data_IF_685017572308
#
_entry.id   IF_685017572308
#
_cell.length_a   1.000
_cell.length_b   1.000
_cell.length_c   1.000
_cell.angle_alpha   90.00
_cell.angle_beta   90.00
_cell.angle_gamma   90.00
#
_symmetry.space_group_name_H-M   'P 1'
#
loop_
_entity.id
_entity.type
_entity.pdbx_description
1 polymer ?
#
# COMPACT_ATOMS: atom_id res chain seq x y z
N UNK A 1 44.40 -13.88 -13.10
CA UNK A 1 43.82 -14.62 -12.41
C UNK A 1 42.29 -15.06 -12.99
N UNK A 2 41.81 -16.21 -13.71
CA UNK A 2 40.91 -16.19 -13.59
C UNK A 2 39.71 -16.51 -12.77
N UNK A 3 38.86 -15.26 -11.89
CA UNK A 3 38.03 -15.45 -11.04
C UNK A 3 36.60 -16.62 -11.49
N UNK A 4 36.51 -17.32 -11.22
CA UNK A 4 35.50 -18.42 -11.51
C UNK A 4 34.06 -17.02 -11.15
N UNK A 5 33.87 -16.80 -11.50
CA UNK A 5 32.07 -16.21 -10.93
C UNK A 5 31.11 -17.52 -10.85
N UNK A 6 30.59 -17.38 -9.79
CA UNK A 6 29.79 -18.48 -9.01
C UNK A 6 28.44 -17.89 -9.15
N UNK A 7 27.34 -18.50 -9.63
CA UNK A 7 25.78 -18.23 -9.65
C UNK A 7 25.71 -18.52 -8.34
N UNK A 8 24.56 -17.05 -7.93
CA UNK A 8 23.79 -17.33 -6.72
C UNK A 8 23.21 -18.20 -5.84
N UNK A 9 22.76 -19.27 -6.65
CA UNK A 9 22.04 -20.82 -7.06
C UNK A 9 23.34 -21.60 -5.97
N UNK A 10 24.17 -21.38 -6.78
CA UNK A 10 25.53 -22.22 -5.97
C UNK A 10 26.09 -22.07 -4.37
N UNK A 11 25.52 -21.29 -3.48
CA UNK A 11 26.26 -20.27 -2.06
C UNK A 11 24.86 -20.82 -1.40
N UNK A 12 25.19 -21.67 -0.64
CA UNK A 12 24.44 -22.35 0.50
C UNK A 12 23.88 -21.56 1.43
N UNK A 13 22.61 -22.01 2.39
CA UNK A 13 22.02 -21.52 3.34
C UNK A 13 21.80 -20.32 4.07
N UNK A 14 21.10 -19.49 3.71
CA UNK A 14 20.75 -18.56 4.07
C UNK A 14 21.73 -17.25 4.44
N UNK A 15 21.47 -16.45 3.09
CA UNK A 15 22.27 -15.03 3.41
C UNK A 15 21.91 -14.70 4.10
N UNK A 16 22.46 -13.69 4.81
CA UNK A 16 22.56 -12.29 6.06
C UNK A 16 21.86 -11.78 4.97
N UNK A 17 20.64 -11.73 5.91
CA UNK A 17 19.82 -9.82 5.33
C UNK A 17 20.74 -9.00 4.59
N UNK A 18 21.57 -8.80 5.32
CA UNK A 18 22.92 -7.74 4.45
C UNK A 18 23.39 -8.32 3.42
N UNK A 19 24.05 -9.50 3.18
CA UNK A 19 24.18 -10.24 1.55
C UNK A 19 22.95 -9.51 1.29
N UNK A 20 22.12 -9.79 1.00
CA UNK A 20 20.68 -10.26 0.36
C UNK A 20 20.46 -8.40 0.00
N UNK A 21 20.70 -7.62 1.11
CA UNK A 21 20.29 -6.26 0.07
C UNK A 21 21.36 -5.93 -0.87
N UNK A 22 22.97 -6.36 -0.42
CA UNK A 22 24.12 -5.92 -1.85
C UNK A 22 23.81 -6.91 -2.90
N UNK A 23 22.82 -7.98 -2.95
CA UNK A 23 22.53 -8.46 -4.17
C UNK A 23 21.35 -7.64 -4.98
N UNK A 24 20.88 -7.12 -4.07
CA UNK A 24 19.48 -7.02 -4.59
C UNK A 24 19.92 -5.23 -5.40
N UNK A 25 20.63 -4.63 -4.06
CA UNK A 25 21.09 -3.15 -4.76
C UNK A 25 21.72 -3.05 -6.22
N UNK A 26 22.49 -4.17 -6.29
CA UNK A 26 23.56 -4.43 -7.72
C UNK A 26 22.44 -4.94 -8.66
N UNK A 27 21.28 -5.72 -8.50
CA UNK A 27 20.26 -6.26 -9.19
C UNK A 27 19.91 -4.88 -9.98
N UNK A 28 19.03 -4.73 -9.09
CA UNK A 28 18.05 -3.18 -9.13
C UNK A 28 19.10 -2.06 -10.25
N UNK A 29 20.61 -1.90 -9.65
CA UNK A 29 21.22 -1.04 -10.32
C UNK A 29 21.40 -1.09 -11.59
N UNK A 30 21.43 -2.61 -12.48
CA UNK A 30 21.56 -3.17 -13.70
C UNK A 30 20.03 -3.00 -14.65
N UNK A 31 19.47 -3.23 -13.98
CA UNK A 31 17.94 -2.82 -14.25
C UNK A 31 17.70 -1.39 -14.01
N UNK A 32 17.97 -0.66 -13.78
CA UNK A 32 17.74 1.37 -14.13
C UNK A 32 18.49 1.23 -15.10
N UNK A 33 19.55 0.68 -15.35
CA UNK A 33 20.40 1.37 -16.61
C UNK A 33 19.78 0.65 -17.50
N UNK A 34 19.32 -0.77 -17.67
CA UNK A 34 18.68 -1.01 -18.97
C UNK A 34 17.52 -0.75 -19.14
N UNK A 35 16.08 -0.26 -18.14
CA UNK A 35 15.17 0.34 -18.27
C UNK A 35 15.30 2.16 -18.81
N UNK A 36 16.24 3.15 -18.69
CA UNK A 36 16.55 3.73 -19.26
C UNK A 36 17.16 3.96 -20.24
N UNK A 37 17.27 2.66 -20.94
CA UNK A 37 17.23 2.68 -22.37
C UNK A 37 16.77 1.97 -23.03
N UNK A 38 15.44 1.83 -22.95
CA UNK A 38 14.34 1.07 -23.07
C UNK A 38 14.47 -0.54 -23.06
N UNK A 39 15.79 -1.49 -22.52
CA UNK A 39 15.49 -2.71 -22.67
C UNK A 39 15.21 -2.79 -21.45
N UNK A 40 14.39 -4.24 -21.56
CA UNK A 40 13.47 -5.46 -20.62
C UNK A 40 14.67 -6.21 -20.31
N UNK A 41 14.98 -7.06 -18.83
CA UNK A 41 15.71 -8.05 -18.95
C UNK A 41 15.09 -9.17 -19.40
N UNK A 42 13.88 -9.52 -18.95
CA UNK A 42 13.00 -10.40 -19.52
C UNK A 42 13.22 -11.83 -18.96
N UNK A 43 14.14 -11.85 -18.37
CA UNK A 43 14.47 -13.42 -17.62
C UNK A 43 16.22 -13.53 -16.38
N UNK A 44 15.04 -12.50 -15.75
CA UNK A 44 15.53 -12.22 -14.17
C UNK A 44 15.68 -13.51 -13.39
N UNK A 45 16.34 -14.41 -12.95
CA UNK A 45 16.34 -15.61 -12.05
C UNK A 45 17.68 -15.60 -11.75
N UNK A 46 18.01 -16.33 -10.32
CA UNK A 46 19.45 -17.09 -9.21
C UNK A 46 20.63 -16.99 -10.21
N UNK A 47 19.82 -18.39 -11.34
CA UNK A 47 21.16 -18.38 -12.19
C UNK A 47 21.84 -17.66 -13.33
N UNK A 48 21.25 -16.34 -13.49
CA UNK A 48 21.74 -15.25 -14.13
C UNK A 48 22.47 -14.04 -12.67
N UNK A 49 22.63 -14.48 -12.21
CA UNK A 49 23.07 -13.46 -11.10
C UNK A 49 24.65 -14.10 -10.62
N UNK A 50 25.16 -13.78 -11.31
CA UNK A 50 26.93 -14.27 -10.71
C UNK A 50 27.42 -13.40 -9.69
N UNK A 51 27.94 -13.95 -8.82
CA UNK A 51 28.75 -13.06 -7.53
C UNK A 51 30.36 -13.16 -8.12
N UNK A 52 31.18 -12.50 -7.95
CA UNK A 52 32.85 -12.29 -8.02
C UNK A 52 33.49 -11.92 -6.86
N UNK A 53 35.13 -11.68 -6.88
CA UNK A 53 35.41 -11.02 -6.28
C UNK A 53 35.67 -9.40 -6.89
N UNK A 54 35.01 -8.89 -8.05
CA UNK A 54 34.83 -7.73 -8.27
C UNK A 54 33.33 -7.16 -7.78
N UNK A 55 32.45 -7.88 -7.16
CA UNK A 55 30.78 -7.43 -6.79
C UNK A 55 29.96 -8.48 -7.56
N UNK A 56 29.27 -8.09 -8.13
CA UNK A 56 28.02 -8.90 -8.60
C UNK A 56 27.18 -8.67 -9.53
N UNK A 57 27.15 -9.27 -10.87
CA UNK A 57 27.12 -8.94 -12.26
C UNK A 57 25.71 -10.04 -12.44
N UNK A 58 25.11 -9.52 -13.50
CA UNK A 58 24.01 -9.71 -14.09
C UNK A 58 24.12 -10.35 -15.40
N UNK A 59 23.87 -11.64 -15.74
CA UNK A 59 23.72 -12.28 -17.32
C UNK A 59 22.55 -12.56 -17.77
N UNK A 60 22.67 -13.15 -18.81
CA UNK A 60 21.32 -13.34 -19.44
C UNK A 60 20.58 -12.39 -20.40
N UNK A 61 21.15 -11.26 -20.10
CA UNK A 61 20.98 -10.29 -21.31
C UNK A 61 21.12 -10.95 -22.40
N UNK A 62 20.01 -11.04 -23.20
CA UNK A 62 19.96 -11.52 -24.30
C UNK A 62 19.25 -12.28 -25.00
N UNK A 63 18.88 -13.38 -23.88
CA UNK A 63 17.65 -14.36 -23.65
C UNK A 63 16.37 -14.03 -23.71
N UNK A 64 15.76 -12.65 -22.95
CA UNK A 64 14.70 -12.31 -22.65
C UNK A 64 15.02 -11.10 -23.29
N UNK A 65 15.84 -10.45 -23.98
CA UNK A 65 15.94 -9.19 -24.03
C UNK A 65 14.48 -8.29 -25.43
N UNK A 66 14.13 -7.81 -24.71
CA UNK A 66 12.86 -7.17 -25.53
C UNK A 66 12.54 -5.69 -25.32
N UNK A 67 12.40 -5.26 -26.65
CA UNK A 67 11.93 -3.56 -26.70
C UNK A 67 10.57 -3.79 -25.98
N UNK A 68 10.77 -2.47 -25.42
CA UNK A 68 9.27 -2.11 -24.52
C UNK A 68 8.00 -1.89 -25.61
N UNK A 69 7.01 -2.73 -24.98
CA UNK A 69 5.75 -2.58 -25.72
C UNK A 69 6.43 -3.96 -26.83
N UNK A 70 6.67 -4.77 -27.29
CA UNK A 70 7.00 -5.64 -27.82
C UNK A 70 5.98 -6.90 -26.98
N UNK A 71 5.76 -7.79 -27.58
CA UNK A 71 4.40 -9.19 -27.45
C UNK A 71 5.88 -10.53 -27.02
N UNK A 72 5.20 -10.92 -26.13
CA UNK A 72 5.94 -12.19 -25.76
C UNK A 72 6.36 -12.95 -26.61
N UNK A 73 5.54 -13.65 -27.25
CA UNK A 73 5.20 -14.40 -28.48
C UNK A 73 6.33 -14.69 -29.62
N UNK A 74 6.85 -13.49 -29.91
CA UNK A 74 7.78 -13.11 -30.63
C UNK A 74 9.40 -13.73 -30.22
N UNK A 75 9.26 -13.70 -29.04
CA UNK A 75 10.82 -14.38 -28.35
C UNK A 75 10.47 -15.88 -28.59
N UNK A 76 11.52 -16.56 -28.46
CA UNK A 76 11.71 -18.07 -28.31
C UNK A 76 11.44 -18.68 -27.01
N UNK A 77 10.39 -19.32 -26.31
CA UNK A 77 10.17 -19.58 -25.28
C UNK A 77 11.19 -20.46 -24.34
N UNK A 78 11.62 -21.61 -25.20
CA UNK A 78 12.76 -22.48 -25.54
C UNK A 78 13.58 -22.13 -24.23
N UNK A 79 13.83 -21.06 -23.42
CA UNK A 79 15.01 -20.58 -22.68
C UNK A 79 14.58 -20.18 -21.39
N UNK A 80 13.43 -20.12 -21.07
CA UNK A 80 12.67 -18.88 -19.74
C UNK A 80 11.77 -20.01 -18.79
N UNK A 81 12.77 -19.85 -17.73
CA UNK A 81 12.20 -21.09 -16.34
C UNK A 81 10.58 -20.01 -16.17
N UNK A 82 9.79 -20.94 -16.05
CA UNK A 82 8.78 -21.08 -15.95
C UNK A 82 8.03 -20.26 -14.14
N UNK A 83 9.24 -20.55 -13.65
CA UNK A 83 8.88 -20.50 -12.16
C UNK A 83 8.93 -19.11 -11.74
N UNK A 84 9.34 -18.19 -12.78
CA UNK A 84 10.33 -16.61 -12.56
C UNK A 84 9.09 -15.85 -13.84
N UNK A 85 8.34 -16.74 -14.83
CA UNK A 85 7.32 -15.54 -15.27
C UNK A 85 6.60 -14.64 -14.79
N UNK A 86 6.77 -13.81 -15.74
CA UNK A 86 5.63 -12.50 -14.87
C UNK A 86 3.86 -12.64 -15.84
N UNK A 87 3.48 -12.44 -14.98
CA UNK A 87 1.65 -12.28 -15.42
C UNK A 87 1.50 -12.28 -17.58
N UNK A 88 2.02 -11.09 -17.26
CA UNK A 88 2.24 -10.32 -18.86
C UNK A 88 2.61 -11.43 -19.61
N UNK A 89 3.90 -11.55 -19.57
CA UNK A 89 5.12 -12.81 -20.32
C UNK A 89 4.13 -14.05 -20.54
N UNK A 90 3.15 -14.59 -19.71
CA UNK A 90 2.34 -16.27 -19.60
C UNK A 90 1.11 -15.55 -20.57
N UNK A 91 0.72 -14.50 -20.18
CA UNK A 91 -0.22 -14.46 -21.33
C UNK A 91 -0.12 -13.47 -22.69
N UNK A 92 1.31 -13.45 -23.30
CA UNK A 92 1.56 -13.00 -24.29
C UNK A 92 1.42 -11.27 -24.86
N UNK A 93 1.03 -10.92 -23.52
CA UNK A 93 1.46 -9.29 -23.42
C UNK A 93 2.61 -8.54 -23.65
N UNK A 94 1.89 -7.28 -23.93
CA UNK A 94 3.12 -6.38 -23.83
C UNK A 94 4.01 -6.26 -22.86
N UNK A 95 5.38 -6.04 -23.12
CA UNK A 95 6.19 -5.93 -21.68
C UNK A 95 6.78 -4.91 -21.34
N UNK A 96 6.62 -3.85 -20.30
CA UNK A 96 7.16 -2.71 -19.85
C UNK A 96 8.47 -3.37 -18.66
N UNK A 97 9.37 -2.05 -17.99
CA UNK A 97 10.15 -2.36 -17.28
C UNK A 97 9.43 -2.92 -16.04
N UNK A 98 7.96 -3.18 -15.78
CA UNK A 98 7.59 -3.70 -14.48
C UNK A 98 7.60 -5.28 -14.39
N UNK A 99 7.72 -5.55 -15.91
CA UNK A 99 7.95 -7.51 -15.83
C UNK A 99 9.27 -8.11 -15.07
N UNK A 100 10.29 -7.18 -15.11
CA UNK A 100 11.48 -6.85 -14.37
C UNK A 100 11.13 -7.17 -13.14
N UNK A 101 10.43 -6.19 -12.53
CA UNK A 101 10.07 -6.32 -11.13
C UNK A 101 9.23 -7.16 -10.37
N UNK A 102 8.61 -8.19 -11.06
CA UNK A 102 7.42 -9.13 -11.25
C UNK A 102 8.57 -10.01 -10.88
N UNK A 103 9.78 -10.51 -11.89
CA UNK A 103 10.65 -11.56 -11.69
C UNK A 103 11.66 -11.24 -10.65
N UNK A 104 12.03 -9.94 -10.44
CA UNK A 104 12.95 -9.34 -8.62
C UNK A 104 11.75 -9.71 -7.43
N UNK A 105 10.69 -9.68 -7.48
CA UNK A 105 9.87 -10.13 -6.26
C UNK A 105 9.88 -11.76 -6.33
N UNK A 106 9.71 -12.49 -7.43
CA UNK A 106 10.31 -13.57 -7.61
C UNK A 106 11.51 -14.29 -6.33
N UNK A 107 12.99 -13.26 -7.02
CA UNK A 107 13.86 -13.65 -6.72
C UNK A 107 13.71 -13.48 -5.25
N UNK A 108 13.29 -12.37 -4.79
CA UNK A 108 13.76 -11.43 -3.40
C UNK A 108 12.91 -12.59 -2.80
N UNK A 109 11.53 -13.14 -2.68
CA UNK A 109 10.83 -14.24 -2.34
C UNK A 109 11.84 -15.22 -2.06
N UNK A 110 12.47 -16.03 -2.77
CA UNK A 110 13.00 -17.00 -2.90
C UNK A 110 14.63 -16.91 -1.99
N UNK A 111 14.80 -16.11 -1.85
CA UNK A 111 16.28 -15.32 -1.38
C UNK A 111 15.73 -15.22 0.35
N UNK A 112 14.61 -14.88 0.34
CA UNK A 112 14.46 -14.89 1.86
C UNK A 112 13.90 -16.11 3.08
N UNK A 113 13.35 -16.93 1.97
CA UNK A 113 12.18 -17.68 2.31
C UNK A 113 12.94 -19.44 1.70
N UNK A 114 13.99 -19.20 1.11
CA UNK A 114 14.43 -20.17 0.18
C UNK A 114 13.39 -21.42 -0.17
N UNK A 115 12.20 -20.86 -0.41
CA UNK A 115 10.86 -21.51 -1.47
C UNK A 115 10.63 -20.32 -2.45
N UNK A 116 10.19 -21.32 -3.57
CA UNK A 116 9.50 -20.45 -4.66
C UNK A 116 8.09 -19.97 -4.49
N UNK A 117 7.79 -18.70 -4.73
CA UNK A 117 6.70 -18.01 -4.22
C UNK A 117 5.09 -19.21 -4.89
N UNK A 118 5.32 -20.42 -5.74
CA UNK A 118 4.44 -20.91 -6.48
C UNK A 118 5.31 -22.29 -6.98
N UNK A 119 4.28 -23.33 -6.29
CA UNK A 119 5.05 -24.66 -6.48
C UNK A 119 4.20 -25.86 -7.26
N UNK A 120 4.70 -26.92 -8.01
CA UNK A 120 3.63 -27.93 -8.16
C UNK A 120 4.09 -28.11 -9.86
N UNK A 121 2.87 -29.01 -10.52
CA UNK A 121 2.82 -29.05 -12.42
C UNK A 121 3.33 -27.69 -13.06
N UNK A 122 4.00 -27.50 -14.40
CA UNK A 122 3.58 -26.36 -14.97
C UNK A 122 2.56 -25.72 -14.99
N UNK A 123 0.88 -26.48 -15.25
CA UNK A 123 -0.19 -26.02 -15.36
C UNK A 123 -0.28 -25.36 -14.39
N UNK A 124 -0.11 -25.72 -13.06
CA UNK A 124 -0.46 -25.02 -11.56
C UNK A 124 0.45 -23.99 -11.22
N UNK A 125 1.60 -24.36 -11.64
CA UNK A 125 2.39 -22.77 -11.49
C UNK A 125 2.04 -21.62 -12.41
N UNK A 126 1.88 -22.05 -13.53
CA UNK A 126 1.20 -20.82 -14.63
C UNK A 126 0.03 -19.96 -13.99
N UNK A 127 -0.95 -20.71 -13.64
CA UNK A 127 -2.16 -20.63 -12.96
C UNK A 127 -1.94 -19.89 -12.27
N UNK A 128 -1.09 -20.40 -11.15
CA UNK A 128 -0.45 -19.42 -9.48
C UNK A 128 -0.06 -17.92 -10.25
N UNK A 129 0.71 -18.24 -10.64
CA UNK A 129 1.21 -16.68 -11.83
C UNK A 129 0.48 -15.65 -11.98
N UNK A 130 -0.83 -16.46 -12.58
CA UNK A 130 -1.76 -15.86 -13.50
C UNK A 130 -2.66 -15.08 -11.79
N UNK A 131 -2.81 -16.06 -11.19
CA UNK A 131 -4.40 -15.78 -10.14
C UNK A 131 -4.07 -15.54 -9.01
N UNK A 132 -3.18 -16.61 -8.50
CA UNK A 132 -2.69 -16.52 -6.91
C UNK A 132 -1.84 -15.70 -6.27
N UNK A 133 -2.28 -15.29 -4.86
CA UNK A 133 -1.40 -14.62 -4.20
C UNK A 133 -0.42 -15.51 -3.82
N UNK A 134 0.90 -15.06 -3.43
CA UNK A 134 1.79 -16.04 -3.23
C UNK A 134 1.49 -15.90 -0.81
N UNK A 135 1.93 -17.07 -0.66
CA UNK A 135 2.16 -17.27 0.69
C UNK A 135 2.73 -15.82 1.52
N UNK A 136 2.45 -15.30 2.60
CA UNK A 136 2.73 -14.36 3.03
C UNK A 136 4.02 -14.49 3.76
N UNK A 137 5.04 -13.64 3.48
CA UNK A 137 6.45 -14.07 3.80
C UNK A 137 6.86 -14.44 5.27
N UNK A 138 5.73 -13.48 5.90
CA UNK A 138 6.13 -13.62 7.91
C UNK A 138 5.16 -14.94 8.47
N UNK A 139 4.38 -15.81 7.17
CA UNK A 139 4.05 -17.02 7.38
C UNK A 139 5.27 -18.25 7.16
N UNK A 140 6.03 -18.23 6.55
CA UNK A 140 7.63 -18.81 6.56
C UNK A 140 8.12 -18.76 7.29
N UNK A 141 8.67 -17.18 7.78
CA UNK A 141 9.54 -16.58 8.62
C UNK A 141 9.27 -15.26 9.27
N UNK A 142 8.72 -15.77 10.49
CA UNK A 142 8.34 -14.51 11.40
C UNK A 142 9.08 -13.04 11.52
N UNK A 143 10.88 -13.75 11.35
CA UNK A 143 11.62 -12.48 11.84
C UNK A 143 12.01 -11.35 10.49
N UNK A 144 11.02 -11.88 9.49
CA UNK A 144 11.17 -11.08 8.23
C UNK A 144 10.05 -9.99 8.44
N UNK A 145 10.46 -8.56 8.65
CA UNK A 145 9.87 -7.38 8.66
C UNK A 145 8.74 -7.27 8.11
N UNK A 146 7.62 -6.52 8.75
CA UNK A 146 6.27 -6.27 7.68
C UNK A 146 6.67 -5.39 6.17
N UNK A 147 8.06 -4.65 6.30
CA UNK A 147 7.86 -3.97 5.66
C UNK A 147 8.91 -4.39 4.21
N UNK A 148 9.26 -5.00 4.84
CA UNK A 148 9.90 -6.27 3.19
C UNK A 148 9.07 -7.11 2.79
N UNK A 149 8.04 -7.95 3.99
CA UNK A 149 6.99 -8.46 3.03
C UNK A 149 5.91 -7.79 2.35
N UNK A 150 5.60 -6.41 2.63
CA UNK A 150 4.50 -5.54 1.84
C UNK A 150 5.46 -4.95 0.52
N UNK A 151 6.98 -4.76 0.56
CA UNK A 151 8.03 -4.55 -0.88
C UNK A 151 7.62 -5.93 -1.67
N UNK A 152 8.02 -7.18 -1.10
CA UNK A 152 7.99 -8.11 -2.28
C UNK A 152 6.88 -8.88 -2.65
N UNK A 153 5.67 -8.30 -1.88
CA UNK A 153 3.97 -8.76 -1.82
C UNK A 153 3.63 -8.09 -3.23
N UNK A 154 4.17 -6.57 -3.12
CA UNK A 154 3.73 -5.43 -4.20
C UNK A 154 4.42 -5.61 -5.64
N UNK A 155 5.67 -6.03 -5.26
CA UNK A 155 6.31 -6.68 -6.46
C UNK A 155 6.00 -7.62 -7.37
N UNK A 156 5.09 -8.80 -6.43
CA UNK A 156 4.44 -10.26 -6.82
C UNK A 156 2.88 -9.60 -6.95
N UNK A 157 2.41 -8.54 -7.23
CA UNK A 157 0.85 -8.32 -7.70
C UNK A 157 0.57 -8.52 -9.17
N UNK A 158 -0.35 -8.98 -9.32
CA UNK A 158 -0.22 -9.73 -10.60
C UNK A 158 -1.18 -8.68 -11.76
N UNK A 159 -1.37 -7.63 -11.66
CA UNK A 159 -1.49 -6.80 -12.56
C UNK A 159 -0.28 -5.55 -12.66
N UNK A 160 1.02 -5.40 -13.76
CA UNK A 160 1.59 -4.26 -13.93
C UNK A 160 1.29 -2.94 -13.04
N UNK A 161 0.00 -2.41 -13.46
CA UNK A 161 0.17 -1.26 -12.47
C UNK A 161 -0.19 -1.44 -10.95
N UNK A 162 -0.59 -2.62 -10.47
CA UNK A 162 -0.59 -2.66 -8.83
C UNK A 162 0.92 -2.59 -8.47
N UNK A 163 2.12 -3.36 -9.30
CA UNK A 163 3.75 -2.99 -8.92
C UNK A 163 3.82 -1.61 -8.58
N UNK A 164 5.21 -1.40 -8.02
CA UNK A 164 6.22 -0.21 -8.04
C UNK A 164 6.32 0.55 -9.75
N UNK A 165 6.19 1.65 -9.86
CA UNK A 165 6.51 2.23 -11.09
C UNK A 165 7.59 2.07 -11.72
N UNK A 166 8.80 1.75 -10.86
CA UNK A 166 10.05 2.00 -11.37
C UNK A 166 10.95 0.46 -10.52
N UNK A 167 12.22 0.35 -11.46
CA UNK A 167 13.16 -0.03 -10.31
C UNK A 167 13.86 1.17 -9.20
N UNK A 168 14.10 2.01 -9.86
CA UNK A 168 14.55 3.41 -8.85
C UNK A 168 13.37 3.39 -7.62
N UNK A 169 12.23 3.08 -7.71
CA UNK A 169 11.26 3.40 -6.68
C UNK A 169 11.57 2.12 -5.76
N UNK A 170 11.98 0.81 -6.09
CA UNK A 170 11.89 -0.75 -5.08
C UNK A 170 13.73 -0.40 -4.50
N UNK A 171 14.82 0.60 -5.20
CA UNK A 171 16.02 0.37 -5.44
C UNK A 171 15.62 1.46 -4.27
N UNK A 172 15.46 2.43 -3.64
CA UNK A 172 15.62 3.75 -2.78
C UNK A 172 14.46 2.68 -1.65
N UNK A 173 13.16 1.78 -1.40
CA UNK A 173 13.13 1.38 -0.84
C UNK A 173 14.13 0.65 0.18
N UNK A 174 14.49 -0.16 -0.75
CA UNK A 174 15.54 -1.22 -0.12
C UNK A 174 16.70 -0.61 0.84
N UNK A 175 17.21 0.64 -0.07
CA UNK A 175 18.16 1.02 0.80
C UNK A 175 17.80 1.69 1.84
N UNK A 176 16.19 2.31 1.76
CA UNK A 176 15.66 2.86 3.46
C UNK A 176 16.42 1.67 4.18
N UNK A 177 15.80 0.51 3.80
CA UNK A 177 15.37 -0.57 4.74
C UNK A 177 17.01 -0.71 5.56
N UNK A 178 17.86 -1.19 4.93
CA UNK A 178 19.25 -1.27 5.43
C UNK A 178 20.05 -0.47 6.10
N UNK A 179 19.53 0.92 5.99
CA UNK A 179 19.81 1.93 7.06
C UNK A 179 19.71 1.80 8.17
N UNK A 180 18.35 0.93 8.18
CA UNK A 180 17.71 0.94 9.63
C UNK A 180 18.10 -0.16 11.23
N UNK A 181 18.95 -1.02 9.97
CA UNK A 181 19.46 -2.09 10.92
C UNK A 181 20.90 -1.98 11.63
N UNK A 182 21.30 -0.88 10.96
CA UNK A 182 23.10 -0.59 11.64
C UNK A 182 22.90 0.30 12.83
N UNK A 183 21.43 0.55 13.55
CA UNK A 183 21.92 1.33 14.70
C UNK A 183 20.27 1.02 15.57
N UNK A 184 21.24 0.74 16.82
CA UNK A 184 20.62 0.47 18.14
C UNK A 184 19.45 1.79 18.38
N UNK A 185 18.31 1.67 17.98
CA UNK A 185 17.36 2.79 17.80
C UNK A 185 16.55 2.41 17.09
N UNK A 186 15.20 2.08 17.35
CA UNK A 186 13.80 2.30 16.31
C UNK A 186 13.81 3.05 15.59
N UNK A 187 14.55 3.22 14.65
CA UNK A 187 14.10 4.37 13.81
C UNK A 187 14.11 3.82 12.38
N UNK A 188 12.83 3.71 11.68
CA UNK A 188 13.03 4.15 9.70
C UNK A 188 11.42 4.45 9.18
N UNK A 189 11.11 3.92 8.42
CA UNK A 189 12.22 4.39 6.79
C UNK A 189 11.36 5.97 6.10
N UNK A 190 12.77 6.80 5.93
CA UNK A 190 12.89 7.28 4.37
C UNK A 190 13.96 8.19 4.54
N UNK A 191 14.96 8.28 3.39
CA UNK A 191 15.48 9.40 3.28
C UNK A 191 15.13 10.70 2.21
N UNK A 192 13.86 10.95 2.92
CA UNK A 192 13.29 12.10 2.66
C UNK A 192 14.58 13.23 1.97
N UNK A 193 15.46 13.07 1.12
CA UNK A 193 16.19 14.01 0.69
C UNK A 193 15.82 15.07 0.64
N UNK A 194 15.73 15.68 0.73
CA UNK A 194 15.06 17.47 0.90
C UNK A 194 13.40 17.32 1.42
N UNK A 195 13.51 16.83 2.31
CA UNK A 195 11.65 16.49 2.84
C UNK A 195 12.03 16.45 4.44
N UNK A 196 12.86 16.39 5.22
CA UNK A 196 12.84 16.60 6.23
C UNK A 196 12.50 18.28 7.00
N UNK A 197 11.67 19.52 5.95
CA UNK A 197 11.82 20.08 6.83
C UNK A 197 9.73 19.71 6.61
N UNK A 198 9.63 19.27 5.89
CA UNK A 198 8.14 18.51 5.15
C UNK A 198 7.76 17.82 6.49
N UNK A 199 8.39 17.00 6.82
CA UNK A 199 8.12 16.16 8.39
C UNK A 199 8.21 16.62 9.25
N UNK A 200 9.45 17.76 9.42
CA UNK A 200 9.26 18.60 10.68
C UNK A 200 8.17 19.38 10.88
N UNK A 201 7.55 19.91 9.61
CA UNK A 201 5.73 20.88 9.92
C UNK A 201 5.12 19.83 10.47
N UNK A 202 4.89 18.08 9.48
CA UNK A 202 3.82 17.48 9.97
C UNK A 202 3.97 17.06 11.40
N UNK A 203 5.16 17.22 11.69
CA UNK A 203 5.35 16.33 13.00
C UNK A 203 4.83 17.28 14.19
N UNK A 204 5.08 18.66 13.97
CA UNK A 204 4.52 19.51 14.86
C UNK A 204 3.18 20.22 14.81
N UNK A 205 2.42 19.73 13.15
CA UNK A 205 0.88 19.77 13.61
C UNK A 205 0.67 18.61 14.48
N UNK A 206 1.18 17.58 14.00
CA UNK A 206 1.03 16.44 14.91
C UNK A 206 0.89 16.55 16.76
N UNK A 207 2.07 17.45 16.96
CA UNK A 207 2.12 17.90 18.64
C UNK A 207 1.16 18.96 18.83
N UNK A 208 1.01 19.75 17.99
CA UNK A 208 -0.19 20.47 18.18
C UNK A 208 -1.50 19.73 18.47
N UNK A 209 -1.96 19.02 17.82
CA UNK A 209 -2.88 18.01 17.62
C UNK A 209 -3.28 17.49 18.87
N UNK A 210 -2.03 16.81 19.38
CA UNK A 210 -1.91 16.17 20.90
C UNK A 210 -1.82 17.45 22.00
N UNK A 211 -1.92 18.81 21.51
CA UNK A 211 -2.12 19.45 22.50
C UNK A 211 -3.61 20.32 22.55
N UNK A 212 -4.63 19.42 21.73
CA UNK A 212 -6.32 19.69 22.17
C UNK A 212 -6.61 20.42 20.43
N UNK A 213 -5.88 20.78 19.65
CA UNK A 213 -5.71 21.80 18.70
C UNK A 213 -5.87 21.07 17.52
N UNK A 214 -6.91 20.69 16.27
CA UNK A 214 -7.18 19.95 14.73
C UNK A 214 -6.36 21.00 14.16
N UNK A 215 -5.43 20.10 13.20
CA UNK A 215 -4.96 20.36 12.39
C UNK A 215 -5.35 20.29 10.56
N UNK A 216 -4.88 20.69 9.79
CA UNK A 216 -5.02 20.79 8.57
C UNK A 216 -3.99 20.65 7.59
N UNK A 217 -3.06 19.71 7.18
CA UNK A 217 -2.03 19.91 5.97
C UNK A 217 -2.35 19.88 4.61
N UNK A 218 -2.05 20.60 3.83
CA UNK A 218 -2.00 19.89 2.22
C UNK A 218 -0.75 19.78 1.80
N UNK A 219 -0.70 18.76 0.93
CA UNK A 219 1.10 18.08 0.69
C UNK A 219 0.78 18.52 -0.97
N UNK A 220 1.16 18.93 -1.73
CA UNK A 220 1.21 19.38 -2.76
C UNK A 220 2.77 19.34 -3.48
N UNK A 221 2.54 18.49 -5.20
CA UNK A 221 3.73 18.81 -5.54
C UNK A 221 3.52 18.28 -7.01
N UNK A 222 4.46 17.39 -8.11
CA UNK A 222 4.25 16.87 -8.87
C UNK A 222 3.73 15.39 -8.69
N UNK A 223 3.00 14.81 -10.22
CA UNK A 223 2.85 13.25 -9.87
C UNK A 223 4.64 12.78 -9.75
N UNK A 224 4.30 11.78 -9.01
CA UNK A 224 5.02 10.46 -8.97
C UNK A 224 6.48 11.25 -7.99
N UNK A 225 6.46 12.79 -7.21
CA UNK A 225 7.37 12.85 -6.23
C UNK A 225 7.29 12.57 -5.01
N UNK A 226 6.85 11.56 -4.51
CA UNK A 226 6.93 10.78 -3.44
C UNK A 226 6.01 11.07 -2.49
N UNK A 227 5.13 12.23 -2.49
CA UNK A 227 3.56 12.80 -1.73
C UNK A 227 3.08 11.06 -1.31
N UNK A 228 2.63 10.75 -1.28
CA UNK A 228 2.09 9.38 -0.70
C UNK A 228 3.14 8.87 0.36
N UNK A 229 4.35 8.43 -0.13
CA UNK A 229 5.19 7.76 0.76
C UNK A 229 5.45 8.35 1.81
N UNK A 230 5.62 10.31 1.58
CA UNK A 230 5.66 10.99 2.45
C UNK A 230 4.65 11.03 3.76
N UNK A 231 3.68 10.87 3.70
CA UNK A 231 2.56 10.59 4.32
C UNK A 231 2.36 9.35 4.74
N UNK A 232 2.72 8.04 4.20
CA UNK A 232 2.92 6.81 4.89
C UNK A 232 3.89 6.98 5.94
N UNK A 233 5.49 7.37 5.29
CA UNK A 233 6.35 7.34 6.33
C UNK A 233 5.92 7.95 7.62
N UNK A 234 5.18 9.44 7.42
CA UNK A 234 5.13 10.04 8.88
C UNK A 234 4.03 9.20 9.76
N UNK A 235 3.11 8.59 8.70
CA UNK A 235 2.03 7.58 9.15
C UNK A 235 2.87 7.07 10.41
N UNK A 236 3.71 5.93 9.53
CA UNK A 236 4.56 4.89 10.08
C UNK A 236 5.83 5.18 11.84
N UNK A 237 5.47 6.46 11.83
CA UNK A 237 6.08 7.41 13.24
C UNK A 237 5.48 7.29 14.14
N UNK A 238 3.49 7.41 13.94
CA UNK A 238 2.82 7.63 14.97
C UNK A 238 2.58 6.57 15.99
N UNK A 239 3.35 6.29 16.56
CA UNK A 239 3.17 4.94 17.48
C UNK A 239 1.74 5.06 18.49
N UNK A 240 1.49 6.10 18.37
CA UNK A 240 0.08 6.59 19.51
C UNK A 240 -0.95 7.40 18.70
N UNK A 241 -0.49 7.06 16.84
CA UNK A 241 -1.76 7.93 16.30
C UNK A 241 -2.89 7.08 15.84
N UNK A 242 -3.95 7.07 15.36
CA UNK A 242 -4.67 6.05 14.61
C UNK A 242 -4.28 7.05 13.13
N UNK A 243 -3.83 5.80 12.39
CA UNK A 243 -4.08 6.61 10.75
C UNK A 243 -5.12 6.07 10.28
N UNK A 244 -5.72 6.32 9.51
CA UNK A 244 -6.82 6.34 8.61
C UNK A 244 -6.34 7.23 7.36
N UNK A 245 -7.40 6.78 6.36
CA UNK A 245 -6.77 6.65 4.67
C UNK A 245 -8.01 6.63 3.76
N UNK A 246 -8.23 7.28 2.85
CA UNK A 246 -9.13 7.07 2.17
C UNK A 246 -8.47 7.77 0.66
N UNK A 247 -8.99 7.85 -0.80
CA UNK A 247 -9.05 8.19 -1.50
C UNK A 247 -10.02 8.60 -2.61
N UNK A 248 -9.76 9.68 -3.07
CA UNK A 248 -10.83 10.13 -4.08
C UNK A 248 -10.82 9.61 -5.34
N UNK A 249 -11.96 9.04 -5.90
CA UNK A 249 -12.01 8.78 -7.19
C UNK A 249 -13.00 9.49 -8.21
N UNK A 250 -12.12 9.03 -9.40
CA UNK A 250 -12.81 9.87 -10.81
C UNK A 250 -13.81 9.04 -11.66
N UNK A 251 -13.81 7.85 -10.71
CA UNK A 251 -14.86 6.79 -11.61
C UNK A 251 -16.44 7.30 -11.16
N UNK A 252 -16.68 6.98 -13.00
CA UNK A 252 -18.32 7.65 -12.83
C UNK A 252 -19.04 6.44 -11.82
N UNK A 253 -20.13 7.31 -11.04
CA UNK A 253 -20.75 6.28 -9.92
C UNK A 253 -20.03 6.20 -8.58
N UNK A 254 -19.21 6.91 -8.70
CA UNK A 254 -18.17 6.34 -7.33
C UNK A 254 -19.00 7.33 -5.84
N UNK A 255 -19.33 7.11 -4.76
CA UNK A 255 -20.31 7.84 -3.84
C UNK A 255 -19.36 8.89 -3.59
N UNK A 256 -20.37 9.98 -3.33
CA UNK A 256 -19.89 10.99 -2.38
C UNK A 256 -19.31 10.80 -0.77
N UNK A 257 -17.92 11.62 -0.37
CA UNK A 257 -17.74 11.17 0.66
C UNK A 257 -16.63 10.21 0.85
N UNK A 258 -16.62 9.19 -0.45
CA UNK A 258 -16.04 8.07 -0.75
C UNK A 258 -14.23 8.11 0.44
N UNK A 259 -13.29 8.97 0.45
CA UNK A 259 -12.62 8.89 1.00
C UNK A 259 -12.71 9.00 2.76
N UNK A 260 -13.75 9.14 3.21
CA UNK A 260 -14.11 9.23 4.82
C UNK A 260 -14.91 8.23 5.07
N UNK A 261 -15.60 7.94 4.11
CA UNK A 261 -16.21 6.46 4.50
C UNK A 261 -15.41 4.75 4.23
N UNK A 262 -14.32 5.17 3.54
CA UNK A 262 -12.92 4.30 3.54
C UNK A 262 -12.33 4.66 4.91
N UNK A 263 -11.88 5.59 5.43
CA UNK A 263 -11.25 5.95 6.40
C UNK A 263 -12.14 5.60 7.87
N UNK A 264 -13.54 5.67 7.86
CA UNK A 264 -14.40 5.23 8.91
C UNK A 264 -14.22 3.49 8.94
N UNK A 265 -14.54 3.36 7.89
CA UNK A 265 -14.25 1.29 7.53
C UNK A 265 -12.89 0.53 8.37
N UNK A 266 -11.59 1.54 7.97
CA UNK A 266 -10.71 1.03 8.27
C UNK A 266 -10.36 1.20 9.86
N UNK A 267 -11.13 2.09 10.57
CA UNK A 267 -11.07 2.08 12.00
C UNK A 267 -11.64 1.47 12.21
N UNK A 268 -13.12 1.04 12.04
CA UNK A 268 -14.04 0.39 12.38
C UNK A 268 -13.83 -1.15 12.62
N UNK A 269 -12.58 -1.52 11.35
CA UNK A 269 -12.00 -3.15 11.22
C UNK A 269 -11.04 -3.19 12.32
N UNK A 270 -10.34 -2.01 12.91
CA UNK A 270 -9.04 -2.31 13.42
C UNK A 270 -9.23 -1.67 15.22
N UNK A 271 -10.48 -1.00 15.78
CA UNK A 271 -10.49 -0.68 16.56
C UNK A 271 -11.26 -1.65 17.77
N UNK A 272 -11.30 -2.13 18.84
CA UNK A 272 -11.81 -2.76 19.34
C UNK A 272 -13.54 -2.48 20.19
N UNK A 273 -14.40 -3.45 19.99
CA UNK A 273 -16.14 -3.07 20.02
C UNK A 273 -16.10 -1.98 20.95
N UNK A 274 -15.61 -2.18 22.25
CA UNK A 274 -15.92 -1.12 23.23
C UNK A 274 -15.26 0.51 22.74
N UNK A 275 -14.44 0.73 22.34
CA UNK A 275 -14.93 2.01 21.53
C UNK A 275 -15.39 1.72 20.63
N UNK A 276 -15.97 1.31 19.84
CA UNK A 276 -17.49 1.82 18.80
C UNK A 276 -18.26 1.74 19.36
N UNK A 277 -18.49 1.14 20.58
CA UNK A 277 -19.68 1.34 21.54
C UNK A 277 -19.78 2.76 22.23
N UNK A 278 -18.24 3.18 22.94
CA UNK A 278 -18.74 4.89 23.21
C UNK A 278 -18.61 5.93 22.18
N UNK A 279 -18.06 5.73 20.90
CA UNK A 279 -18.48 6.43 20.03
C UNK A 279 -19.81 6.71 19.35
N UNK A 280 -20.67 5.32 19.05
CA UNK A 280 -22.01 5.46 19.21
C UNK A 280 -23.34 5.60 19.99
N UNK A 281 -22.14 5.61 21.66
CA UNK A 281 -23.70 5.68 22.65
C UNK A 281 -23.30 6.98 23.02
N UNK A 282 -23.77 7.86 23.32
CA UNK A 282 -23.61 9.36 23.79
C UNK A 282 -22.93 10.16 24.70
N UNK A 283 -22.28 10.58 23.92
CA UNK A 283 -22.14 11.97 24.82
C UNK A 283 -23.36 13.09 24.82
N UNK A 284 -24.15 12.42 25.89
CA UNK A 284 -24.47 14.03 26.51
C UNK A 284 -25.90 13.43 26.89
N UNK A 285 -25.89 13.34 28.31
CA UNK A 285 -26.68 13.29 29.31
C UNK A 285 -27.43 14.98 29.65
N UNK A 286 -27.12 15.87 28.45
CA UNK A 286 -27.61 16.89 28.58
C UNK A 286 -29.12 17.36 27.35
N UNK A 287 -29.83 17.34 28.54
CA UNK A 287 -31.52 17.04 28.06
C UNK A 287 -31.62 18.73 27.48
N UNK A 288 -30.25 19.60 27.73
CA UNK A 288 -30.77 21.18 26.65
C UNK A 288 -30.40 21.28 24.81
N UNK A 289 -29.95 19.85 24.62
CA UNK A 289 -29.47 19.72 23.26
C UNK A 289 -30.04 19.24 22.17
N UNK A 290 -30.98 17.94 23.16
CA UNK A 290 -32.27 17.52 22.66
C UNK A 290 -33.34 18.06 21.45
N UNK A 291 -33.33 18.87 21.57
CA UNK A 291 -34.33 20.23 20.94
C UNK A 291 -34.52 20.22 19.67
N UNK A 292 -33.22 20.24 18.89
CA UNK A 292 -33.15 20.70 17.65
C UNK A 292 -31.50 20.10 16.77
N UNK A 293 -31.67 18.73 16.73
CA UNK A 293 -30.84 18.25 15.39
C UNK A 293 -29.66 17.13 16.00
N UNK A 294 -29.36 16.89 17.44
CA UNK A 294 -28.67 15.42 17.53
C UNK A 294 -29.70 13.63 17.32
N UNK A 295 -30.69 14.19 16.44
CA UNK A 295 -31.57 12.59 16.80
C UNK A 295 -31.43 11.78 15.79
N UNK A 296 -30.33 11.59 14.98
CA UNK A 296 -29.79 10.16 14.37
C UNK A 296 -28.87 9.91 13.92
N UNK A 297 -27.77 10.43 14.60
CA UNK A 297 -26.08 9.95 14.58
C UNK A 297 -26.61 7.96 14.53
N UNK A 298 -26.49 7.43 15.66
CA UNK A 298 -26.63 6.02 15.50
C UNK A 298 -27.16 5.56 14.24
N UNK A 299 -28.25 6.20 13.81
CA UNK A 299 -29.44 5.29 12.38
C UNK A 299 -28.44 6.19 11.39
N UNK A 300 -28.05 6.94 10.83
CA UNK A 300 -27.46 7.86 10.04
C UNK A 300 -25.88 6.70 9.89
N UNK A 301 -25.42 6.83 11.13
CA UNK A 301 -24.62 5.71 10.93
C UNK A 301 -24.14 4.05 10.68
N UNK A 302 -25.23 3.49 11.19
CA UNK A 302 -25.93 2.21 10.56
C UNK A 302 -26.19 2.00 9.68
N UNK A 303 -26.36 2.97 8.48
CA UNK A 303 -27.25 2.98 7.40
C UNK A 303 -26.02 3.06 6.68
N UNK A 304 -24.76 3.91 7.25
CA UNK A 304 -23.79 4.18 6.10
C UNK A 304 -22.68 2.69 6.19
N UNK A 305 -23.03 2.37 7.31
CA UNK A 305 -22.18 0.94 7.67
C UNK A 305 -22.80 0.06 8.64
N UNK A 306 -23.66 -0.55 7.02
CA UNK A 306 -24.44 -1.69 8.19
C UNK A 306 -24.16 -2.52 8.86
N UNK A 307 -22.17 -3.32 8.60
CA UNK A 307 -21.88 -3.93 9.40
C UNK A 307 -21.70 -3.77 10.94
N UNK A 308 -22.12 -2.18 11.41
CA UNK A 308 -22.38 -2.32 12.87
C UNK A 308 -23.33 -2.73 13.36
N UNK A 309 -24.19 -3.20 12.93
CA UNK A 309 -25.46 -4.03 13.39
C UNK A 309 -24.66 -5.13 14.31
N UNK A 310 -23.61 -5.71 13.69
CA UNK A 310 -23.07 -7.02 14.03
C UNK A 310 -22.55 -7.06 15.40
N UNK A 311 -21.64 -5.44 15.15
CA UNK A 311 -20.77 -5.17 16.23
C UNK A 311 -21.67 -4.71 17.47
N UNK A 312 -22.55 -4.21 17.38
CA UNK A 312 -23.35 -3.25 18.62
C UNK A 312 -24.72 -3.32 18.27
N UNK A 313 -25.15 -4.81 19.42
CA UNK A 313 -26.34 -5.31 18.66
C UNK A 313 -26.91 -4.58 19.14
N UNK A 314 -26.75 -3.78 20.50
CA UNK A 314 -28.16 -2.67 20.91
C UNK A 314 -28.99 -1.94 20.39
N UNK A 315 -27.71 -1.59 18.89
CA UNK A 315 -28.40 -0.56 18.23
C UNK A 315 -29.49 -0.87 17.29
N UNK A 316 -30.05 -2.77 17.48
CA UNK A 316 -30.89 -3.23 16.65
C UNK A 316 -32.44 -2.46 16.64
N UNK A 317 -32.60 -1.92 17.72
CA UNK A 317 -34.06 -1.42 18.11
C UNK A 317 -34.43 -0.02 17.25
N UNK A 318 -33.29 0.87 16.75
CA UNK A 318 -33.43 2.02 16.29
C UNK A 318 -33.85 1.66 14.69
N UNK A 319 -33.92 0.30 13.52
CA UNK A 319 -33.63 -0.16 12.40
C UNK A 319 -35.49 0.58 11.73
N UNK A 320 -36.23 1.12 12.70
CA UNK A 320 -37.80 0.90 11.99
C UNK A 320 -38.52 1.88 11.09
N UNK A 321 -37.37 2.36 10.22
CA UNK A 321 -37.92 3.59 9.39
C UNK A 321 -37.03 3.41 8.07
N UNK A 322 -37.89 3.66 6.76
CA UNK A 322 -37.27 3.58 5.41
C UNK A 322 -36.20 4.38 5.03
N UNK A 323 -35.54 4.35 4.10
CA UNK A 323 -34.29 4.78 3.49
C UNK A 323 -33.90 6.29 3.01
N UNK A 324 -33.30 7.31 3.67
CA UNK A 324 -33.08 8.36 3.22
C UNK A 324 -32.16 8.66 2.89
N UNK A 325 -30.44 7.94 3.58
CA UNK A 325 -28.84 7.89 3.19
C UNK A 325 -28.31 7.47 2.23
N UNK A 326 -28.79 5.98 1.48
CA UNK A 326 -28.28 5.38 0.63
C UNK A 326 -28.01 6.98 -0.72
N UNK A 327 -29.32 7.07 -1.52
CA UNK A 327 -29.24 8.33 -1.92
C UNK A 327 -28.23 9.48 -1.88
N UNK A 328 -28.14 9.65 -0.65
CA UNK A 328 -27.52 10.70 -0.20
C UNK A 328 -25.87 10.79 -1.08
N UNK A 329 -25.62 9.54 -1.16
CA UNK A 329 -24.07 8.84 -1.72
C UNK A 329 -23.91 8.93 -2.98
N UNK A 330 -25.22 9.09 -3.80
CA UNK A 330 -25.14 9.68 -5.07
C UNK A 330 -24.61 10.74 -5.42
N UNK A 331 -23.62 11.31 -6.14
CA UNK A 331 -23.13 12.52 -6.29
C UNK A 331 -24.33 13.41 -7.06
N UNK A 332 -25.64 13.04 -7.53
CA UNK A 332 -26.62 14.05 -8.01
C UNK A 332 -28.00 13.87 -7.21
N UNK A 333 -27.58 13.57 -5.69
CA UNK A 333 -28.74 13.59 -4.92
C UNK A 333 -28.92 15.25 -4.28
N UNK A 334 -29.93 15.41 -3.35
CA UNK A 334 -30.39 16.75 -2.87
C UNK A 334 -29.52 17.00 -2.19
N UNK A 335 -29.29 18.07 -2.14
CA UNK A 335 -28.53 19.34 -1.16
C UNK A 335 -28.47 18.98 0.26
N UNK A 336 -30.10 18.87 0.56
CA UNK A 336 -30.26 18.64 2.42
C UNK A 336 -29.80 17.33 2.73
N UNK A 337 -29.81 16.53 1.78
CA UNK A 337 -29.48 14.93 2.83
C UNK A 337 -27.92 14.98 2.35
N UNK A 338 -26.81 15.60 1.76
CA UNK A 338 -25.90 15.50 1.88
C UNK A 338 -25.34 16.11 2.95
N UNK A 339 -26.05 17.48 3.36
CA UNK A 339 -25.91 18.02 4.98
C UNK A 339 -25.86 17.02 5.88
N UNK A 340 -26.67 16.10 5.91
CA UNK A 340 -26.70 15.05 6.96
C UNK A 340 -25.70 14.29 6.78
N UNK A 341 -25.44 14.13 5.80
CA UNK A 341 -24.18 12.83 5.62
C UNK A 341 -23.25 13.67 6.79
N UNK A 342 -22.64 14.84 5.72
CA UNK A 342 -21.90 15.93 6.40
C UNK A 342 -21.61 16.02 8.32
N UNK A 343 -22.60 16.10 8.44
CA UNK A 343 -23.15 16.44 10.33
C UNK A 343 -23.15 14.96 10.64
N UNK A 344 -23.24 13.76 10.14
CA UNK A 344 -22.99 12.52 10.78
C UNK A 344 -21.48 11.87 10.59
N UNK A 345 -21.08 12.34 9.51
CA UNK A 345 -19.11 12.17 9.29
C UNK A 345 -18.70 12.93 10.35
N UNK A 346 -19.12 14.61 10.72
CA UNK A 346 -18.48 15.42 11.39
C UNK A 346 -18.65 15.15 12.87
N UNK A 347 -19.55 14.56 13.77
CA UNK A 347 -19.87 14.39 14.54
C UNK A 347 -19.15 12.56 14.94
N UNK A 348 -19.03 12.20 13.93
CA UNK A 348 -18.03 10.73 14.00
C UNK A 348 -17.19 10.87 14.49
N UNK A 349 -16.02 11.78 13.68
CA UNK A 349 -14.54 12.10 13.81
C UNK A 349 -14.37 12.52 14.73
N UNK A 350 -15.69 13.67 15.41
CA UNK A 350 -15.69 14.35 16.37
C UNK A 350 -15.19 13.66 17.90
N UNK A 351 -16.16 12.32 17.83
CA UNK A 351 -16.21 11.88 18.89
C UNK A 351 -15.12 10.63 19.02
N UNK A 352 -14.65 10.56 17.53
CA UNK A 352 -13.38 9.52 17.70
C UNK A 352 -12.24 10.32 18.18
N UNK A 353 -12.10 11.12 18.06
CA UNK A 353 -10.90 12.51 18.32
C UNK A 353 -10.98 12.81 20.03
N UNK A 354 -12.15 12.52 20.38
CA UNK A 354 -11.93 12.97 22.25
C UNK A 354 -11.21 11.01 22.58
N UNK A 355 -10.83 10.14 21.89
CA UNK A 355 -10.70 8.92 22.34
C UNK A 355 -9.52 8.82 22.10
N UNK A 356 -8.98 9.17 20.70
CA UNK A 356 -8.04 9.22 19.87
C UNK A 356 -7.01 10.17 19.65
N UNK A 357 -6.12 10.26 19.07
CA UNK A 357 -5.29 10.99 18.07
C UNK A 357 -5.71 10.58 17.04
N UNK A 358 -6.58 11.20 15.98
CA UNK A 358 -6.20 10.79 14.63
C UNK A 358 -5.08 11.31 13.43
N UNK A 359 -4.96 10.50 12.60
CA UNK A 359 -4.27 11.28 11.05
C UNK A 359 -5.29 10.53 10.41
N UNK A 360 -6.12 11.77 9.47
CA UNK A 360 -7.02 11.56 8.28
C UNK A 360 -6.04 11.87 7.18
N UNK A 361 -5.61 10.71 6.46
CA UNK A 361 -4.89 10.71 5.42
C UNK A 361 -5.93 10.94 4.01
N UNK A 362 -6.27 12.62 3.29
CA UNK A 362 -6.92 12.13 1.68
C UNK A 362 -6.26 11.95 0.77
N UNK A 363 -6.20 11.19 -0.08
CA UNK A 363 -5.26 11.05 -1.70
C UNK A 363 -5.91 11.19 -2.47
N UNK A 364 -5.73 11.60 -3.67
CA UNK A 364 -5.85 12.04 -5.14
C UNK A 364 -7.29 13.66 -4.68
N UNK A 365 -6.98 14.31 -4.12
CA UNK A 365 -7.74 15.40 -3.85
C UNK A 365 -8.06 16.09 -4.64
N UNK A 366 -7.58 16.04 -6.04
CA UNK A 366 -8.25 16.79 -7.69
C UNK A 366 -9.06 15.86 -8.08
N UNK A 367 -9.29 14.83 -7.88
CA UNK A 367 -10.44 13.98 -8.41
C UNK A 367 -11.62 13.99 -7.06
N UNK A 368 -11.78 14.94 -6.00
CA UNK A 368 -12.69 15.02 -4.94
C UNK A 368 -14.04 15.71 -5.59
N UNK A 369 -15.39 15.35 -5.35
CA UNK A 369 -16.16 15.72 -5.54
C UNK A 369 -16.54 17.00 -4.33
N UNK A 370 -17.46 17.75 -4.94
CA UNK A 370 -17.89 19.07 -4.32
C UNK A 370 -18.41 19.44 -2.70
N UNK A 371 -19.03 17.49 -2.29
CA UNK A 371 -19.19 17.63 -1.21
C UNK A 371 -18.30 16.69 -0.46
N UNK A 372 -17.00 16.24 -0.60
CA UNK A 372 -15.87 15.97 0.05
C UNK A 372 -14.91 17.24 0.41
N UNK A 373 -15.24 17.97 -0.79
CA UNK A 373 -14.86 19.61 -0.59
C UNK A 373 -15.44 20.32 0.60
N UNK A 374 -16.48 20.18 0.49
CA UNK A 374 -16.91 20.94 1.73
C UNK A 374 -17.09 20.68 2.85
N UNK A 375 -16.52 19.44 3.15
CA UNK A 375 -16.87 18.44 4.20
C UNK A 375 -14.86 18.77 4.98
N UNK A 376 -14.33 18.67 4.26
CA UNK A 376 -12.54 19.34 4.40
C UNK A 376 -12.62 20.90 4.81
#
# INVERSE_FOLDING_TARGET
QIVQDTALNEIGDSAELEFILEIVDAITSVLEYGHGHGLIHGNLRLENIYVSGSGIKLGGYGMGLLEVGRKFTEANPLFLDIHYLAPEQILGQHLDARTDLYTLGVVLYRLLTDRMPFSGTERQITHAHLEQPPVPLRELSPNISIFVEHLVMKLLAKQPRDRYASVSQVRSILRGLVNAQGGTETSMPTALVGRKRCLHILQALLDDTRAGTGQLAFVFGESGIGKTSLLEHFAAQGRSVRVMSGACSSMRGSPAFQPFLDAIRALLREEPVDFIHRVMEDATDDEALVTQGADNFARDMLYLFPELKNLVPSLDHTYKSTPTVASALNREVNPSKKRDVSKTLIQFFSRAAHDLTCLLIVEDLHWADQSTLQLL
#
